data_IF_720739139367
#
_entry.id   IF_720739139367
#
_cell.length_a   1.000
_cell.length_b   1.000
_cell.length_c   1.000
_cell.angle_alpha   90.00
_cell.angle_beta   90.00
_cell.angle_gamma   90.00
#
_symmetry.space_group_name_H-M   'P 1'
#
loop_
_entity.id
_entity.type
_entity.pdbx_description
1 polymer ?
#
# COMPACT_ATOMS: atom_id res chain seq x y z
N UNK A 1 1.39 6.40 -36.17
CA UNK A 1 1.28 7.81 -35.61
C UNK A 1 1.44 8.00 -34.01
N UNK A 2 2.42 8.69 -34.18
CA UNK A 2 3.14 9.28 -32.71
C UNK A 2 2.25 9.90 -31.48
N UNK A 3 2.21 9.55 -30.59
CA UNK A 3 1.51 10.17 -29.72
C UNK A 3 2.18 11.81 -29.44
N UNK A 4 1.60 12.99 -28.97
CA UNK A 4 1.97 14.07 -28.75
C UNK A 4 2.83 14.09 -27.17
N UNK A 5 3.89 14.84 -27.29
CA UNK A 5 4.65 14.39 -25.67
C UNK A 5 3.67 15.21 -25.13
N UNK A 6 3.94 14.67 -23.21
CA UNK A 6 3.01 15.53 -22.51
C UNK A 6 3.24 16.89 -22.08
N UNK A 7 2.14 17.65 -21.74
CA UNK A 7 2.72 19.06 -21.41
C UNK A 7 3.26 19.36 -21.00
N UNK A 8 4.16 20.74 -20.83
CA UNK A 8 5.07 21.05 -19.49
C UNK A 8 4.52 21.62 -18.72
N UNK A 9 5.24 20.38 -17.07
CA UNK A 9 4.93 20.33 -16.19
C UNK A 9 4.59 22.22 -15.10
N UNK A 10 3.72 23.11 -15.12
CA UNK A 10 4.17 23.85 -14.30
C UNK A 10 4.14 23.45 -12.59
N UNK A 11 5.19 23.84 -11.93
CA UNK A 11 5.07 23.86 -10.53
C UNK A 11 5.42 22.42 -9.87
N UNK A 12 6.21 21.49 -10.17
CA UNK A 12 7.11 20.68 -9.96
C UNK A 12 7.80 20.92 -9.11
N UNK A 13 8.55 20.98 -7.88
CA UNK A 13 9.73 20.71 -7.46
C UNK A 13 10.08 19.31 -7.16
N UNK A 14 11.17 19.24 -7.98
CA UNK A 14 12.35 17.51 -8.11
C UNK A 14 13.27 18.06 -7.09
N UNK A 15 13.15 17.37 -5.93
CA UNK A 15 14.30 16.99 -5.19
C UNK A 15 15.11 15.78 -5.63
N UNK A 16 16.47 15.94 -5.96
CA UNK A 16 17.35 15.20 -6.01
C UNK A 16 17.63 14.38 -4.18
N UNK A 17 17.36 13.15 -3.92
CA UNK A 17 18.49 13.01 -2.55
C UNK A 17 19.37 12.46 -3.07
N UNK A 18 20.45 12.11 -1.87
CA UNK A 18 21.38 12.14 -2.04
C UNK A 18 22.26 10.50 -2.72
N UNK A 19 20.35 9.70 -2.43
CA UNK A 19 20.95 8.70 -3.43
C UNK A 19 20.46 8.85 -4.73
N UNK A 20 20.32 9.76 -5.47
CA UNK A 20 19.51 9.94 -6.57
C UNK A 20 17.89 9.69 -7.21
N UNK A 21 17.51 8.89 -6.29
CA UNK A 21 15.97 8.70 -6.34
C UNK A 21 15.15 10.20 -6.78
N UNK A 22 14.48 9.84 -8.17
CA UNK A 22 13.83 11.21 -8.23
C UNK A 22 12.21 11.07 -7.48
N UNK A 23 12.24 12.09 -6.40
CA UNK A 23 11.20 12.43 -6.30
C UNK A 23 10.28 13.80 -6.24
N UNK A 24 8.86 13.31 -6.49
CA UNK A 24 7.85 14.08 -7.22
C UNK A 24 7.03 14.75 -6.05
N UNK A 25 6.87 16.23 -4.81
CA UNK A 25 6.28 16.06 -4.51
C UNK A 25 5.05 17.22 -5.12
N UNK A 26 3.73 17.53 -5.00
CA UNK A 26 3.04 18.54 -5.09
C UNK A 26 2.78 19.11 -3.57
N UNK A 27 3.08 20.58 -3.96
CA UNK A 27 3.88 21.19 -2.74
C UNK A 27 2.41 22.13 -1.89
N UNK A 28 2.53 22.11 -0.53
CA UNK A 28 2.04 22.50 0.55
C UNK A 28 2.62 22.53 2.12
N UNK A 29 3.75 23.70 2.25
CA UNK A 29 4.63 24.17 2.93
C UNK A 29 5.05 23.23 4.09
N UNK A 30 6.35 22.93 4.30
CA UNK A 30 6.75 22.19 5.48
C UNK A 30 7.80 23.18 5.72
N UNK A 31 7.42 23.97 7.46
CA UNK A 31 8.48 24.33 8.29
C UNK A 31 9.46 23.59 9.02
N UNK A 32 10.83 23.53 8.64
CA UNK A 32 11.75 22.62 9.36
C UNK A 32 12.18 23.53 10.38
N UNK A 33 12.02 22.86 11.62
CA UNK A 33 12.69 23.41 12.59
C UNK A 33 13.74 22.21 12.80
N UNK A 34 14.78 23.19 13.28
CA UNK A 34 16.50 22.79 13.60
C UNK A 34 16.37 22.52 15.04
N UNK A 35 16.49 21.28 15.31
CA UNK A 35 17.32 20.70 16.75
C UNK A 35 18.40 21.05 16.92
N UNK A 36 19.14 21.39 17.38
CA UNK A 36 20.38 20.93 18.40
C UNK A 36 20.18 20.90 19.45
N UNK A 37 20.91 19.56 19.87
CA UNK A 37 21.24 19.42 21.64
C UNK A 37 21.17 18.27 21.73
N UNK A 38 22.40 17.54 21.96
CA UNK A 38 22.41 16.47 22.83
C UNK A 38 22.84 16.88 24.08
N UNK A 39 22.03 15.68 25.08
CA UNK A 39 22.48 15.86 26.62
C UNK A 39 21.97 14.63 27.51
N UNK A 40 22.71 14.02 28.21
CA UNK A 40 22.51 13.66 29.36
C UNK A 40 21.40 12.54 29.90
N UNK A 41 22.20 11.14 29.52
CA UNK A 41 21.05 9.92 30.15
C UNK A 41 21.00 10.17 31.37
N UNK A 42 20.02 10.26 32.34
CA UNK A 42 19.39 10.03 33.49
C UNK A 42 17.66 9.91 33.60
N UNK A 43 17.74 8.62 33.72
CA UNK A 43 16.35 7.98 34.27
C UNK A 43 14.98 8.54 33.69
N UNK A 44 14.76 8.50 32.24
CA UNK A 44 13.87 9.11 31.61
C UNK A 44 12.63 7.94 31.21
N UNK A 45 11.63 8.10 31.72
CA UNK A 45 10.47 7.06 31.03
C UNK A 45 10.57 7.08 29.64
N UNK A 46 11.29 6.13 28.66
CA UNK A 46 10.66 5.52 27.35
C UNK A 46 9.51 6.07 26.83
N UNK A 47 9.55 7.19 26.39
CA UNK A 47 8.56 8.00 25.34
C UNK A 47 7.41 6.87 24.80
N UNK A 48 6.41 6.64 24.91
CA UNK A 48 5.30 5.71 24.47
C UNK A 48 5.77 5.32 22.42
N UNK A 49 5.72 6.15 21.51
CA UNK A 49 6.37 5.55 20.38
C UNK A 49 7.70 5.12 20.98
N UNK A 50 8.71 5.04 21.70
CA UNK A 50 10.33 4.14 21.22
C UNK A 50 9.74 3.70 21.80
N UNK A 51 8.90 2.77 22.98
CA UNK A 51 8.76 1.71 23.77
C UNK A 51 7.70 1.22 22.54
N UNK A 52 6.44 1.51 21.95
CA UNK A 52 6.00 0.78 21.02
C UNK A 52 6.83 0.11 19.63
N UNK A 53 7.78 0.76 19.49
CA UNK A 53 8.84 0.50 18.33
C UNK A 53 10.04 -0.35 18.69
N UNK A 54 10.29 -0.74 20.18
CA UNK A 54 10.59 -1.52 20.75
C UNK A 54 9.81 -2.77 20.96
N UNK A 55 8.44 -2.88 21.08
CA UNK A 55 7.60 -3.90 21.41
C UNK A 55 7.65 -4.49 20.07
N UNK A 56 7.67 -3.84 19.46
CA UNK A 56 6.99 -4.55 17.67
C UNK A 56 8.42 -5.12 17.40
N UNK A 57 9.50 -5.07 17.95
CA UNK A 57 11.04 -5.34 17.55
C UNK A 57 11.04 -6.73 18.37
N UNK A 58 10.66 -6.31 19.19
CA UNK A 58 10.95 -7.95 20.55
C UNK A 58 9.99 -9.14 19.80
N UNK A 59 8.64 -8.48 19.19
CA UNK A 59 7.60 -9.71 19.21
C UNK A 59 7.99 -9.96 17.77
N UNK A 60 8.64 -9.68 16.92
CA UNK A 60 9.62 -9.78 15.47
C UNK A 60 10.57 -10.84 15.52
N UNK A 61 11.46 -10.53 16.77
CA UNK A 61 12.41 -11.35 17.02
C UNK A 61 11.87 -12.81 17.73
N UNK A 62 10.99 -12.99 18.82
CA UNK A 62 10.51 -14.14 19.48
C UNK A 62 9.57 -14.56 19.01
N UNK A 63 9.30 -14.22 17.72
CA UNK A 63 7.30 -14.30 17.60
C UNK A 63 6.42 -14.00 18.03
N UNK A 64 6.34 -14.40 19.67
CA UNK A 64 5.27 -13.65 20.53
C UNK A 64 6.09 -13.41 22.09
N UNK A 65 5.59 -12.41 22.39
CA UNK A 65 6.29 -11.67 23.73
C UNK A 65 5.07 -11.46 24.99
N UNK A 66 5.32 -11.77 26.04
CA UNK A 66 3.92 -12.08 27.30
C UNK A 66 3.78 -10.53 27.41
N UNK A 67 2.90 -10.11 28.42
CA UNK A 67 2.86 -9.07 29.14
C UNK A 67 4.13 -8.89 30.35
N UNK A 68 4.16 -9.89 30.87
CA UNK A 68 4.89 -10.12 32.11
C UNK A 68 6.41 -9.75 31.18
N UNK A 69 6.98 -10.01 30.57
CA UNK A 69 8.10 -9.74 29.88
C UNK A 69 8.41 -8.37 29.76
N UNK A 70 7.09 -7.79 28.80
CA UNK A 70 7.44 -6.67 28.54
C UNK A 70 7.28 -5.21 29.98
N UNK A 71 6.39 -5.98 30.69
CA UNK A 71 6.18 -5.08 32.13
C UNK A 71 7.79 -5.23 32.63
N UNK A 72 8.40 -6.54 32.58
CA UNK A 72 10.00 -6.37 33.31
C UNK A 72 10.62 -5.67 32.49
N UNK A 73 10.60 -5.86 31.16
CA UNK A 73 11.92 -5.15 29.99
C UNK A 73 11.63 -3.99 30.19
N UNK A 74 10.46 -3.16 30.15
CA UNK A 74 10.07 -1.54 29.96
C UNK A 74 10.05 -0.91 31.03
N UNK A 75 10.12 -1.79 32.37
CA UNK A 75 9.46 -1.63 33.82
C UNK A 75 8.20 -0.45 34.20
N UNK A 76 7.60 -0.87 33.48
CA UNK A 76 6.30 0.17 33.26
C UNK A 76 4.63 -0.93 34.09
N UNK A 77 4.06 -0.49 34.00
CA UNK A 77 3.13 -1.07 35.15
C UNK A 77 2.36 -2.08 33.76
N UNK A 78 1.55 -2.88 34.14
CA UNK A 78 0.83 -4.29 33.09
C UNK A 78 -0.16 -3.09 32.35
N UNK A 79 -0.83 -1.64 33.20
CA UNK A 79 -1.97 -1.24 32.63
C UNK A 79 -1.25 -0.52 31.21
N UNK A 80 0.07 -0.12 31.49
CA UNK A 80 0.12 0.99 30.39
C UNK A 80 0.69 -0.32 29.58
N UNK A 81 1.49 -1.58 29.49
CA UNK A 81 1.68 -2.59 28.60
C UNK A 81 0.57 -2.86 28.05
N UNK A 82 -0.53 -2.74 29.04
CA UNK A 82 -2.32 -3.31 27.86
C UNK A 82 -2.23 -2.64 27.11
N UNK A 83 -2.55 -1.29 27.36
CA UNK A 83 -2.49 -0.13 26.47
C UNK A 83 -1.79 0.28 24.94
N UNK A 84 -0.53 0.43 25.41
CA UNK A 84 0.36 0.03 24.28
C UNK A 84 0.15 -1.29 23.18
N UNK A 85 0.02 -2.57 23.78
CA UNK A 85 -0.45 -3.53 23.05
C UNK A 85 -1.86 -3.17 22.33
N UNK A 86 -2.53 -2.54 23.11
CA UNK A 86 -3.97 -1.74 22.67
C UNK A 86 -3.99 -1.25 21.15
N UNK A 87 -3.18 0.17 21.29
CA UNK A 87 -3.39 0.86 20.64
C UNK A 87 -1.76 0.56 19.20
N UNK A 88 -1.22 -0.93 19.77
CA UNK A 88 -0.09 -1.00 18.75
C UNK A 88 -1.49 -2.30 17.69
N UNK A 89 -2.11 -2.96 18.42
CA UNK A 89 -3.26 -4.00 18.01
C UNK A 89 -3.97 -2.93 16.69
N UNK A 90 -4.37 -1.81 17.20
CA UNK A 90 -5.52 -1.00 16.18
C UNK A 90 -4.61 -0.77 14.96
N UNK A 91 -3.47 -0.53 15.46
CA UNK A 91 -2.48 0.04 14.30
C UNK A 91 -2.15 -1.32 13.02
N UNK A 92 -2.41 -2.97 13.74
CA UNK A 92 -2.14 -3.87 12.79
C UNK A 92 -0.46 -4.29 12.69
N UNK A 93 -0.12 -3.75 13.90
CA UNK A 93 1.41 -3.87 14.03
C UNK A 93 1.69 -5.29 14.94
N UNK A 94 0.52 -5.67 15.63
CA UNK A 94 0.72 -6.51 16.46
C UNK A 94 -0.55 -7.44 16.14
N UNK A 95 -0.62 -8.67 16.94
CA UNK A 95 -2.10 -9.10 17.05
C UNK A 95 -1.78 -9.44 18.27
N UNK A 96 -3.10 -9.30 19.28
CA UNK A 96 -2.99 -9.54 20.70
C UNK A 96 -3.88 -10.57 20.87
N UNK A 97 -3.17 -11.73 21.72
CA UNK A 97 -3.35 -12.80 22.76
C UNK A 97 -3.73 -12.34 24.03
N UNK A 98 -4.23 -13.90 24.43
CA UNK A 98 -4.64 -13.70 25.74
C UNK A 98 -2.79 -13.98 26.52
N UNK A 99 -2.75 -12.57 27.44
CA UNK A 99 -1.49 -12.90 28.17
C UNK A 99 -0.47 -12.25 27.39
N UNK A 100 -0.35 -11.35 25.94
CA UNK A 100 0.62 -11.26 25.42
C UNK A 100 0.53 -10.54 23.82
N UNK A 101 1.48 -10.66 23.16
CA UNK A 101 1.44 -10.18 21.47
C UNK A 101 2.30 -11.05 20.33
N UNK A 102 2.00 -11.18 19.85
CA UNK A 102 2.52 -12.19 18.29
C UNK A 102 2.24 -11.21 16.92
N UNK A 103 3.25 -11.77 16.14
CA UNK A 103 3.34 -10.63 15.21
C UNK A 103 1.12 -11.03 14.69
N UNK A 104 1.04 -10.49 13.37
CA UNK A 104 0.24 -10.15 12.45
C UNK A 104 0.11 -11.84 12.00
N UNK A 105 -0.91 -12.54 11.56
CA UNK A 105 -0.55 -13.48 10.70
C UNK A 105 -0.56 -13.52 9.44
N UNK A 106 0.68 -14.09 9.44
CA UNK A 106 0.70 -14.15 7.97
C UNK A 106 -0.34 -14.95 6.64
N UNK A 107 -1.24 -15.64 7.15
CA UNK A 107 -1.80 -16.30 6.83
C UNK A 107 -3.39 -15.94 6.91
N UNK A 108 -3.55 -14.58 7.62
CA UNK A 108 -5.09 -14.07 7.83
C UNK A 108 -4.81 -12.49 7.47
N UNK A 109 -5.98 -11.61 6.63
CA UNK A 109 -5.82 -10.22 5.98
C UNK A 109 -6.76 -9.50 7.22
N UNK A 110 -6.62 -8.56 7.68
CA UNK A 110 -7.56 -7.47 8.41
C UNK A 110 -8.39 -7.67 7.50
N UNK A 111 -9.86 -7.58 8.12
CA UNK A 111 -11.03 -7.26 7.24
C UNK A 111 -11.24 -6.28 6.83
N UNK A 112 -12.07 -6.13 5.36
CA UNK A 112 -11.84 -5.30 4.50
C UNK A 112 -12.76 -3.93 5.00
N UNK A 113 -13.65 -4.29 6.02
CA UNK A 113 -14.43 -2.86 6.22
C UNK A 113 -13.28 -2.27 7.42
N UNK A 114 -12.60 -2.58 8.24
CA UNK A 114 -11.94 -1.84 8.45
C UNK A 114 -10.55 -1.05 7.72
N UNK A 115 -9.79 -2.25 6.53
CA UNK A 115 -8.87 -1.54 5.76
C UNK A 115 -9.37 -0.86 5.02
N UNK A 116 -10.83 -0.37 4.83
CA UNK A 116 -11.38 0.64 4.28
C UNK A 116 -11.74 1.98 4.79
N UNK A 117 -11.70 1.56 6.38
CA UNK A 117 -11.57 3.24 7.12
C UNK A 117 -10.47 3.32 7.07
N UNK A 118 -9.28 2.47 7.67
CA UNK A 118 -8.20 2.49 8.21
C UNK A 118 -7.31 3.48 6.48
N UNK A 119 -6.61 4.78 7.36
CA UNK A 119 -5.71 5.39 6.47
C UNK A 119 -6.45 6.13 4.98
N UNK A 120 -8.02 6.27 5.41
CA UNK A 120 -8.96 6.78 4.55
C UNK A 120 -7.95 8.22 3.47
N UNK A 121 -7.59 9.04 4.69
CA UNK A 121 -7.02 10.23 3.68
C UNK A 121 -5.57 10.17 3.22
N UNK A 122 -4.91 8.90 3.77
CA UNK A 122 -3.11 8.60 2.94
C UNK A 122 -4.27 8.14 1.47
N UNK A 123 -5.25 7.00 1.64
CA UNK A 123 -5.50 6.72 0.42
C UNK A 123 -6.29 7.43 -0.51
N UNK A 124 -6.77 8.73 0.09
CA UNK A 124 -7.08 9.14 -0.81
C UNK A 124 -6.17 10.44 -1.80
N UNK A 125 -5.02 11.04 -0.86
CA UNK A 125 -3.94 11.73 -1.37
C UNK A 125 -3.23 10.60 -2.53
N UNK A 126 -3.34 9.50 -2.32
CA UNK A 126 -2.17 8.62 -3.34
C UNK A 126 -3.41 8.17 -4.50
N UNK A 127 -4.84 8.29 -3.70
CA UNK A 127 -5.35 8.14 -5.06
C UNK A 127 -5.95 9.51 -6.23
N UNK A 128 -5.25 10.78 -5.52
CA UNK A 128 -5.61 11.73 -6.49
C UNK A 128 -4.17 11.65 -7.26
N UNK A 129 -3.18 11.57 -6.50
CA UNK A 129 -1.67 11.66 -7.68
C UNK A 129 -1.82 10.41 -8.79
N UNK A 130 -2.39 9.32 -8.23
CA UNK A 130 -2.53 8.14 -9.31
C UNK A 130 -3.17 9.20 -10.55
N UNK A 131 -4.62 8.96 -10.12
CA UNK A 131 -5.50 9.77 -11.30
C UNK A 131 -4.70 10.85 -12.23
N UNK A 132 -4.05 11.89 -11.33
CA UNK A 132 -3.62 13.05 -12.23
C UNK A 132 -2.33 12.33 -13.13
N UNK A 133 -2.06 11.28 -13.17
CA UNK A 133 -0.90 10.50 -14.21
C UNK A 133 -2.00 9.85 -15.49
N UNK A 134 -2.96 9.39 -14.83
CA UNK A 134 -3.87 9.11 -16.05
C UNK A 134 -4.60 9.63 -17.11
N UNK A 135 -4.06 10.15 -18.42
CA UNK A 135 -5.25 10.81 -19.58
C UNK A 135 -6.25 10.35 -19.93
N UNK A 136 -7.24 10.97 -20.14
CA UNK A 136 -8.60 10.62 -20.41
C UNK A 136 -8.55 9.71 -21.62
N UNK A 137 -9.58 8.83 -21.84
CA UNK A 137 -9.54 8.05 -22.77
C UNK A 137 -8.50 6.61 -22.36
N UNK A 138 -7.94 6.75 -21.38
CA UNK A 138 -6.97 5.55 -21.65
C UNK A 138 -7.76 4.21 -20.98
N UNK A 139 -6.56 3.23 -21.42
CA UNK A 139 -7.36 1.84 -20.81
C UNK A 139 -6.66 1.16 -19.98
N UNK A 140 -7.86 1.23 -18.87
CA UNK A 140 -6.95 0.43 -16.97
C UNK A 140 -7.40 -0.44 -16.58
N UNK A 141 -6.90 -1.23 -16.20
CA UNK A 141 -7.05 -2.40 -14.70
C UNK A 141 -7.11 -1.83 -13.40
N UNK A 142 -8.11 -2.20 -13.06
CA UNK A 142 -8.25 -1.82 -11.31
C UNK A 142 -8.60 -2.77 -10.96
N UNK A 143 -7.68 -3.08 -10.17
CA UNK A 143 -7.23 -4.45 -8.72
C UNK A 143 -8.31 -4.47 -7.84
N UNK A 144 -8.27 -5.42 -7.22
CA UNK A 144 -8.93 -5.64 -5.83
C UNK A 144 -8.30 -5.10 -4.78
N UNK A 145 -9.11 -4.55 -3.81
CA UNK A 145 -8.05 -3.87 -2.59
C UNK A 145 -8.63 -2.13 -1.99
N UNK A 146 -8.64 -1.73 -0.89
CA UNK A 146 -9.01 -0.41 -0.91
C UNK A 146 -8.78 0.91 -1.25
N UNK A 147 -7.52 0.56 -1.54
CA UNK A 147 -6.47 1.98 -2.19
C UNK A 147 -6.97 1.76 -3.65
N UNK A 148 -6.57 0.59 -4.49
CA UNK A 148 -7.74 0.41 -5.84
C UNK A 148 -8.77 1.23 -6.00
N UNK A 149 -10.15 1.01 -4.78
CA UNK A 149 -10.78 1.55 -5.00
C UNK A 149 -11.45 2.94 -4.86
N UNK A 150 -10.51 3.79 -3.49
CA UNK A 150 -10.35 4.59 -3.83
C UNK A 150 -9.30 5.61 -5.14
N UNK A 151 -8.75 4.83 -5.85
CA UNK A 151 -8.11 5.58 -7.27
C UNK A 151 -9.88 5.73 -8.02
N UNK A 152 -10.39 4.32 -8.40
CA UNK A 152 -11.42 4.70 -8.67
C UNK A 152 -12.88 5.59 -8.30
N UNK A 153 -12.51 6.08 -6.78
CA UNK A 153 -13.54 7.20 -6.95
C UNK A 153 -12.64 8.18 -7.49
N UNK A 154 -11.53 8.45 -7.45
CA UNK A 154 -10.59 9.70 -7.55
C UNK A 154 -10.92 9.82 -9.62
N UNK A 155 -10.90 8.77 -10.21
CA UNK A 155 -11.10 8.77 -11.81
C UNK A 155 -12.39 9.26 -12.21
N UNK A 156 -13.68 9.34 -11.10
CA UNK A 156 -15.19 10.25 -11.55
C UNK A 156 -15.39 11.37 -12.33
N UNK A 157 -13.57 11.97 -12.35
CA UNK A 157 -13.47 13.36 -13.26
C UNK A 157 -13.09 13.18 -14.22
N UNK A 158 -12.51 11.84 -14.56
CA UNK A 158 -11.41 11.55 -15.83
C UNK A 158 -13.02 11.77 -17.08
N UNK A 159 -12.84 11.37 -18.56
CA UNK A 159 -13.84 11.56 -19.40
C UNK A 159 -13.47 10.03 -20.34
N UNK A 160 -14.09 9.26 -20.68
CA UNK A 160 -14.06 8.22 -21.67
C UNK A 160 -13.11 6.57 -21.59
N UNK A 161 -13.04 6.76 -20.21
CA UNK A 161 -12.04 5.53 -19.63
C UNK A 161 -12.22 4.32 -20.18
N UNK A 162 -11.84 3.29 -20.72
CA UNK A 162 -12.14 2.07 -20.75
C UNK A 162 -11.46 1.29 -19.68
N UNK A 163 -12.48 0.81 -18.73
CA UNK A 163 -11.54 0.30 -17.14
C UNK A 163 -12.11 -0.87 -17.31
N UNK A 164 -11.01 -2.20 -17.16
CA UNK A 164 -11.66 -3.54 -16.50
C UNK A 164 -11.31 -3.21 -15.32
N UNK A 165 -11.74 -4.40 -14.70
CA UNK A 165 -11.79 -4.68 -13.01
C UNK A 165 -12.17 -6.58 -12.87
N UNK A 166 -11.78 -7.04 -11.66
CA UNK A 166 -12.31 -8.20 -11.20
C UNK A 166 -12.94 -7.52 -9.81
N UNK A 167 -12.95 -6.35 -9.45
CA UNK A 167 -13.42 -5.19 -7.97
C UNK A 167 -15.18 -4.94 -8.70
N UNK A 168 -15.92 -6.22 -7.90
CA UNK A 168 -17.49 -5.42 -7.68
C UNK A 168 -17.71 -4.15 -7.21
N UNK A 169 -16.68 -3.70 -6.54
CA UNK A 169 -17.04 -2.53 -5.50
C UNK A 169 -16.40 -1.34 -6.43
N UNK A 170 -15.65 -1.65 -7.48
CA UNK A 170 -15.29 -0.37 -8.36
C UNK A 170 -16.26 -0.92 -9.38
N UNK A 171 -16.63 -2.03 -9.73
CA UNK A 171 -17.66 -1.81 -11.06
C UNK A 171 -18.74 -1.29 -10.27
N UNK A 172 -19.29 -1.45 -9.49
CA UNK A 172 -20.37 -0.73 -8.67
C UNK A 172 -20.57 0.79 -8.85
N UNK A 173 -19.07 1.54 -8.51
CA UNK A 173 -18.65 2.96 -8.40
C UNK A 173 -19.14 3.48 -10.12
N UNK A 174 -18.73 2.97 -11.20
CA UNK A 174 -18.02 3.18 -11.95
C UNK A 174 -19.37 3.06 -12.81
N UNK A 175 -20.22 2.27 -12.37
CA UNK A 175 -21.86 2.58 -13.41
C UNK A 175 -22.11 3.67 -13.49
N UNK A 176 -22.11 4.50 -12.37
CA UNK A 176 -22.65 6.29 -12.44
C UNK A 176 -21.78 6.87 -13.52
N UNK A 177 -20.89 6.43 -14.59
CA UNK A 177 -19.96 7.22 -15.50
C UNK A 177 -20.46 6.49 -16.82
N UNK A 178 -21.70 7.56 -17.39
CA UNK A 178 -21.95 7.03 -18.60
C UNK A 178 -21.10 7.04 -19.59
N UNK A 179 -19.97 8.32 -19.65
CA UNK A 179 -19.06 7.74 -20.60
C UNK A 179 -17.74 6.95 -20.68
N UNK A 180 -17.96 6.33 -19.53
CA UNK A 180 -16.73 5.31 -19.00
C UNK A 180 -17.38 4.01 -20.09
N UNK A 181 -16.41 3.15 -20.40
CA UNK A 181 -16.49 1.76 -21.01
C UNK A 181 -16.35 1.21 -19.62
N UNK A 182 -16.84 0.54 -18.59
CA UNK A 182 -16.85 -0.61 -17.89
C UNK A 182 -16.79 -2.52 -18.48
N UNK A 183 -15.79 -2.71 -18.08
CA UNK A 183 -15.78 -4.09 -18.24
C UNK A 183 -15.70 -5.22 -16.82
N UNK A 184 -16.13 -5.61 -16.63
CA UNK A 184 -15.80 -6.73 -15.11
C UNK A 184 -15.78 -8.11 -15.78
N UNK A 185 -14.60 -8.60 -15.20
CA UNK A 185 -14.44 -9.83 -15.32
C UNK A 185 -15.30 -10.58 -14.76
N UNK A 186 -15.53 -11.77 -14.92
CA UNK A 186 -16.53 -12.79 -14.58
C UNK A 186 -15.63 -14.01 -13.80
N UNK A 187 -16.05 -14.99 -12.78
CA UNK A 187 -15.34 -15.44 -12.09
C UNK A 187 -16.31 -16.02 -10.98
N UNK A 188 -15.88 -16.52 -9.81
CA UNK A 188 -16.29 -16.94 -8.58
C UNK A 188 -15.83 -14.70 -7.38
N UNK A 189 -16.88 -14.97 -7.53
CA UNK A 189 -17.43 -13.42 -5.99
C UNK A 189 -16.78 -13.72 -4.84
N UNK A 190 -15.70 -13.73 -4.01
CA UNK A 190 -15.30 -13.03 -2.67
C UNK A 190 -16.14 -12.55 -1.84
N UNK A 191 -16.96 -12.83 -1.20
CA UNK A 191 -18.16 -12.53 -0.40
C UNK A 191 -17.75 -11.07 0.64
N UNK A 192 -16.68 -11.68 0.97
CA UNK A 192 -15.59 -10.44 1.96
C UNK A 192 -15.25 -9.22 1.57
N UNK A 193 -14.99 -9.06 0.25
CA UNK A 193 -14.42 -7.93 -0.08
C UNK A 193 -15.19 -7.68 -1.80
N UNK A 194 -15.84 -8.17 -2.52
CA UNK A 194 -16.14 -8.50 -4.04
C UNK A 194 -15.11 -8.70 -4.76
N UNK A 195 -13.95 -9.21 -4.31
CA UNK A 195 -13.13 -9.64 -5.44
C UNK A 195 -13.46 -10.85 -6.24
N UNK A 196 -13.34 -10.76 -7.35
CA UNK A 196 -13.59 -11.56 -8.05
C UNK A 196 -12.40 -12.52 -8.83
N UNK A 197 -12.30 -14.06 -8.99
CA UNK A 197 -10.93 -14.61 -9.24
C UNK A 197 -11.66 -16.23 -9.60
N UNK A 198 -10.75 -16.82 -10.20
CA UNK A 198 -10.22 -18.03 -10.56
C UNK A 198 -10.31 -18.28 -11.97
N UNK A 199 -9.70 -19.33 -12.61
CA UNK A 199 -9.60 -19.69 -14.33
C UNK A 199 -10.30 -18.51 -15.20
N UNK A 200 -11.61 -18.66 -15.18
CA UNK A 200 -11.96 -17.84 -16.04
C UNK A 200 -11.62 -16.11 -15.59
N UNK A 201 -11.48 -16.03 -14.66
CA UNK A 201 -10.92 -14.64 -14.26
C UNK A 201 -9.42 -14.20 -14.94
N UNK A 202 -8.82 -15.46 -15.33
CA UNK A 202 -7.41 -15.17 -15.57
C UNK A 202 -7.09 -15.02 -17.02
N UNK A 203 -8.04 -16.30 -17.67
CA UNK A 203 -8.69 -16.28 -18.85
C UNK A 203 -8.75 -15.21 -19.45
N UNK A 204 -10.00 -14.16 -18.68
CA UNK A 204 -10.61 -12.77 -19.23
C UNK A 204 -9.17 -12.78 -19.55
N UNK A 205 -8.75 -12.05 -18.53
CA UNK A 205 -7.52 -11.12 -18.35
C UNK A 205 -6.47 -10.67 -19.24
N UNK A 206 -6.21 -12.30 -19.64
CA UNK A 206 -4.96 -12.40 -20.63
C UNK A 206 -5.72 -11.98 -21.78
N UNK A 207 -6.83 -11.55 -21.91
CA UNK A 207 -6.99 -10.87 -23.88
C UNK A 207 -6.61 -9.88 -24.41
N UNK A 208 -6.98 -8.83 -22.73
CA UNK A 208 -6.40 -7.77 -22.95
C UNK A 208 -5.09 -7.08 -22.77
N UNK A 209 -4.72 -6.08 -23.30
CA UNK A 209 -3.81 -5.13 -23.60
C UNK A 209 -3.98 -3.97 -22.98
N UNK A 210 -3.70 -3.11 -21.83
CA UNK A 210 -4.30 -1.90 -20.88
C UNK A 210 -3.02 -0.97 -20.81
N UNK A 211 -3.23 0.12 -20.89
CA UNK A 211 -2.18 1.07 -20.55
C UNK A 211 -2.03 0.75 -19.35
N UNK A 212 -2.72 1.02 -18.42
CA UNK A 212 -2.37 0.79 -16.92
C UNK A 212 -2.71 0.09 -16.16
N UNK A 213 -1.82 -0.76 -14.94
CA UNK A 213 -2.59 -1.90 -14.43
C UNK A 213 -2.27 -0.89 -13.16
N UNK A 214 -3.31 -1.07 -12.42
CA UNK A 214 -3.71 -0.55 -10.53
C UNK A 214 -3.75 -1.41 -9.95
N UNK A 215 -2.53 -1.59 -8.59
CA UNK A 215 -2.84 -2.82 -8.71
C UNK A 215 -2.31 -2.27 -6.82
N UNK A 216 -3.44 -3.17 -5.90
CA UNK A 216 -3.10 -3.15 -4.54
C UNK A 216 -2.05 -3.90 -4.19
N UNK A 217 -1.54 -4.27 -2.74
CA UNK A 217 -0.81 -5.09 -2.57
C UNK A 217 -0.76 -5.39 -1.00
N UNK A 218 -0.79 -6.30 -0.13
CA UNK A 218 -0.71 -6.74 0.89
C UNK A 218 0.14 -6.49 2.21
N UNK A 219 1.41 -6.66 1.67
CA UNK A 219 2.34 -6.36 2.31
C UNK A 219 3.62 -6.57 0.90
N UNK A 220 4.77 -5.59 1.70
CA UNK A 220 6.01 -5.31 1.09
C UNK A 220 7.14 -5.61 1.84
N UNK A 221 7.80 -6.48 2.10
CA UNK A 221 9.11 -7.11 2.69
C UNK A 221 10.14 -6.17 2.65
N UNK A 222 11.21 -6.44 3.94
CA UNK A 222 12.00 -5.54 3.79
C UNK A 222 13.07 -5.72 2.78
N UNK A 223 12.98 -6.59 2.24
CA UNK A 223 13.81 -7.15 0.93
C UNK A 223 13.09 -7.04 -0.67
N UNK A 224 12.39 -5.83 -0.53
CA UNK A 224 11.35 -5.63 -1.95
C UNK A 224 10.31 -7.00 -2.32
N UNK A 225 10.37 -7.70 -1.74
CA UNK A 225 9.47 -8.91 -1.93
C UNK A 225 7.68 -8.47 -1.98
N UNK A 226 7.19 -8.24 -2.73
CA UNK A 226 5.38 -8.00 -2.62
C UNK A 226 4.77 -9.33 -2.45
N UNK A 227 3.82 -9.04 -1.53
CA UNK A 227 3.24 -10.48 -0.35
C UNK A 227 1.35 -10.19 -0.67
N UNK A 228 1.14 -11.24 -0.54
CA UNK A 228 -0.10 -11.21 -0.60
C UNK A 228 -1.15 -12.31 0.48
N UNK A 229 -1.78 -12.43 1.07
CA UNK A 229 -2.52 -13.70 1.98
C UNK A 229 -3.37 -14.51 1.01
N UNK A 230 -3.38 -14.16 -0.17
CA UNK A 230 -4.47 -15.65 -1.46
C UNK A 230 -3.12 -16.05 -2.60
N UNK A 231 -3.12 -16.91 -2.60
CA UNK A 231 -2.80 -17.61 -4.14
C UNK A 231 -3.28 -16.93 -5.14
N UNK A 232 -4.61 -17.11 -4.88
CA UNK A 232 -5.54 -16.90 -6.11
C UNK A 232 -5.65 -15.25 -6.43
N UNK A 233 -5.03 -14.67 -5.73
CA UNK A 233 -4.74 -12.88 -5.95
C UNK A 233 -3.72 -12.79 -6.12
N UNK A 234 -2.56 -13.40 -6.27
CA UNK A 234 -1.21 -13.75 -6.91
C UNK A 234 -1.53 -13.81 -7.88
N UNK A 235 -1.76 -15.28 -8.83
CA UNK A 235 -2.31 -15.30 -10.05
C UNK A 235 -2.94 -14.61 -11.10
N UNK A 236 -3.95 -13.51 -10.13
CA UNK A 236 -4.64 -12.72 -10.81
C UNK A 236 -3.65 -11.59 -10.61
N UNK A 237 -3.18 -10.88 -10.22
CA UNK A 237 -2.18 -9.55 -10.23
C UNK A 237 -1.21 -10.47 -11.39
N UNK A 238 -0.51 -10.81 -11.50
CA UNK A 238 0.31 -11.64 -12.25
C UNK A 238 -0.28 -11.31 -13.75
N UNK A 239 -1.33 -12.13 -14.05
CA UNK A 239 -1.94 -11.76 -15.43
C UNK A 239 -2.39 -10.26 -15.66
N UNK A 240 -2.63 -9.50 -14.61
CA UNK A 240 -2.65 -8.11 -14.85
C UNK A 240 -1.34 -7.08 -15.16
N UNK A 241 0.01 -7.96 -14.31
CA UNK A 241 1.23 -7.06 -15.06
C UNK A 241 1.46 -7.40 -15.52
N UNK A 242 1.63 -9.14 -16.65
CA UNK A 242 1.68 -9.28 -17.87
C UNK A 242 0.88 -8.57 -19.06
N UNK A 243 -0.40 -7.98 -18.34
CA UNK A 243 -1.40 -7.39 -19.71
C UNK A 243 -1.41 -5.89 -19.42
N UNK A 244 -0.32 -5.19 -18.78
CA UNK A 244 -0.93 -3.90 -18.33
C UNK A 244 0.97 -3.27 -19.34
N UNK A 245 0.96 -2.09 -20.19
CA UNK A 245 2.37 -1.80 -19.95
C UNK A 245 2.91 -0.49 -19.39
N UNK A 246 1.97 -0.34 -18.48
CA UNK A 246 2.73 0.62 -17.32
C UNK A 246 1.70 -0.12 -16.05
N UNK A 247 2.51 -0.60 -15.04
CA UNK A 247 2.16 -1.05 -13.54
C UNK A 247 2.50 0.08 -12.92
N UNK A 248 1.34 0.41 -11.96
CA UNK A 248 1.02 1.32 -10.96
C UNK A 248 0.80 0.70 -9.56
N UNK A 249 1.69 0.54 -8.68
CA UNK A 249 1.25 -0.40 -6.96
C UNK A 249 1.49 0.99 -6.09
N UNK A 250 -0.36 1.50 -5.51
CA UNK A 250 -0.84 1.81 -4.90
C UNK A 250 -0.97 1.16 -3.58
N UNK A 251 0.04 1.69 -2.75
CA UNK A 251 -0.08 1.33 -0.77
C UNK A 251 0.27 2.20 -0.24
N UNK A 252 -0.09 2.25 1.22
CA UNK A 252 -0.30 2.82 2.27
C UNK A 252 1.04 2.61 3.03
N UNK A 253 1.91 3.40 3.66
CA UNK A 253 2.80 3.43 4.51
C UNK A 253 2.68 1.87 5.47
N UNK A 254 1.64 1.65 6.24
CA UNK A 254 1.34 0.98 6.50
C UNK A 254 1.85 -1.21 5.92
N UNK A 255 1.92 -1.01 4.56
CA UNK A 255 2.39 -2.14 3.81
C UNK A 255 4.01 -2.93 4.10
N UNK A 256 4.57 -1.46 4.20
CA UNK A 256 6.21 -1.91 4.47
C UNK A 256 6.20 -2.45 6.01
N UNK A 257 7.13 -3.40 5.17
CA UNK A 257 7.53 -4.94 6.78
C UNK A 257 6.28 -5.34 6.96
N UNK A 258 5.14 -5.34 6.56
CA UNK A 258 3.97 -6.13 6.72
C UNK A 258 4.41 -7.37 5.94
N UNK A 259 3.90 -8.49 7.09
CA UNK A 259 4.28 -10.28 5.98
C UNK A 259 3.07 -11.13 5.63
N UNK A 260 3.13 -11.97 4.42
CA UNK A 260 1.99 -12.54 4.12
C UNK A 260 2.15 -13.44 3.48
N UNK A 261 1.73 -14.81 3.41
CA UNK A 261 2.46 -15.77 2.82
C UNK A 261 2.69 -16.41 1.69
N UNK A 262 2.41 -15.85 0.69
CA UNK A 262 2.29 -15.84 -0.97
C UNK A 262 3.19 -14.80 -1.76
N UNK A 263 4.17 -14.90 -1.89
CA UNK A 263 4.79 -14.18 -2.79
C UNK A 263 4.58 -13.69 -4.30
N UNK A 264 3.77 -12.37 -4.32
CA UNK A 264 3.90 -12.38 -6.13
C UNK A 264 5.20 -11.79 -6.93
N UNK A 265 6.31 -12.14 -6.23
CA UNK A 265 7.67 -11.33 -6.77
C UNK A 265 8.21 -10.07 -6.08
N UNK A 266 8.72 -9.22 -6.98
CA UNK A 266 9.83 -8.36 -6.38
C UNK A 266 9.36 -6.63 -7.15
N UNK A 267 10.02 -5.88 -6.72
CA UNK A 267 10.06 -4.44 -6.94
C UNK A 267 10.25 -4.04 -8.79
N UNK A 268 10.60 -4.98 -9.05
CA UNK A 268 10.71 -5.43 -10.96
C UNK A 268 9.81 -5.27 -11.87
N UNK A 269 8.99 -5.60 -10.76
CA UNK A 269 7.55 -6.25 -11.28
C UNK A 269 6.60 -4.70 -11.82
N UNK A 270 7.09 -3.67 -11.51
CA UNK A 270 6.15 -2.60 -11.24
C UNK A 270 7.12 -1.29 -11.99
N UNK A 271 6.22 0.09 -12.23
CA UNK A 271 7.31 0.92 -13.09
C UNK A 271 6.94 1.98 -11.89
N UNK A 272 5.71 2.26 -11.13
CA UNK A 272 5.72 3.16 -10.25
C UNK A 272 5.15 2.58 -8.85
N UNK A 273 5.25 3.43 -8.06
CA UNK A 273 5.03 3.19 -6.62
C UNK A 273 4.61 4.68 -5.65
N UNK A 274 3.10 4.27 -5.39
CA UNK A 274 2.61 5.45 -5.02
C UNK A 274 2.21 5.19 -3.35
N UNK A 275 3.20 6.31 -2.56
CA UNK A 275 2.48 5.91 -1.20
C UNK A 275 2.99 7.23 -0.77
N UNK A 276 2.21 7.08 0.64
CA UNK A 276 2.00 8.83 1.40
C UNK A 276 3.11 9.55 2.48
N UNK A 277 4.29 7.97 2.91
CA UNK A 277 5.16 8.45 2.99
C UNK A 277 6.58 7.74 2.30
N UNK A 278 7.45 7.96 3.08
CA UNK A 278 8.62 7.82 2.64
C UNK A 278 9.31 6.09 2.40
N UNK A 279 8.88 5.39 2.06
CA UNK A 279 9.54 3.76 2.06
C UNK A 279 10.70 3.60 3.19
N UNK A 280 11.18 2.53 3.93
CA UNK A 280 12.29 2.57 4.59
C UNK A 280 13.47 1.90 3.96
N UNK A 281 14.63 2.29 4.30
CA UNK A 281 16.28 2.91 4.06
C UNK A 281 15.99 1.18 2.73
N UNK A 282 16.02 0.28 3.44
CA UNK A 282 16.31 -0.97 2.66
C UNK A 282 15.68 -0.90 1.27
N UNK A 283 14.36 -0.73 1.47
CA UNK A 283 12.90 -0.77 0.58
C UNK A 283 13.86 0.49 -0.62
N UNK A 284 13.99 1.45 -0.39
CA UNK A 284 14.79 2.82 -1.04
C UNK A 284 15.64 2.24 -2.12
N UNK A 285 16.41 1.51 -1.79
CA UNK A 285 17.76 1.05 -2.17
C UNK A 285 17.39 -0.01 -3.42
N UNK A 286 16.33 -0.80 -2.86
CA UNK A 286 15.72 -1.77 -4.02
C UNK A 286 14.98 -0.96 -4.99
N UNK A 287 14.22 0.17 -5.09
CA UNK A 287 13.24 0.97 -5.78
C UNK A 287 14.52 1.51 -6.77
N UNK A 288 15.69 2.46 -6.22
CA UNK A 288 16.12 2.77 -6.61
C UNK A 288 17.05 2.17 -7.60
N UNK A 289 17.69 0.39 -7.56
CA UNK A 289 18.09 -0.60 -7.81
C UNK A 289 17.00 -0.99 -9.44
N UNK A 290 16.34 -0.94 -8.97
CA UNK A 290 15.08 -1.58 -10.51
C UNK A 290 14.23 -0.08 -10.72
N UNK A 291 15.09 0.59 -10.66
CA UNK A 291 14.32 1.92 -11.12
C UNK A 291 13.09 2.32 -11.20
N UNK A 292 12.15 1.97 -10.12
CA UNK A 292 10.56 2.21 -9.88
C UNK A 292 10.41 3.17 -9.52
N UNK A 293 9.43 4.52 -9.99
CA UNK A 293 9.68 5.79 -9.96
C UNK A 293 8.64 5.46 -8.97
N UNK A 294 8.83 6.43 -7.86
CA UNK A 294 8.28 6.35 -6.47
C UNK A 294 7.98 7.90 -6.38
N UNK A 295 6.43 7.81 -6.31
CA UNK A 295 5.55 8.65 -5.97
C UNK A 295 5.32 9.45 -4.70
N UNK A 296 5.59 10.22 -3.66
CA UNK A 296 5.23 10.81 -2.69
C UNK A 296 4.10 11.36 -2.47
N UNK A 297 2.91 11.09 -1.47
CA UNK A 297 1.36 11.71 -1.55
C UNK A 297 1.16 12.27 -0.84
#
# INVERSE_FOLDING_TARGET
>A
VGYPPAPPLSHRTVYRSATGVRIVTQCGGVLVGRHDGMSAFEGTKVKQTQRHDAIIDLVRRQGYVSTEELVEHFAVSPQTIRRDLNDLAEQNKIHRHHGGAALPSSSVNTAYHDRKMMWSDEKARIARQVASQIPDGATLFIDIGTTPEAVAHALMNHKDLRVVTNNLNVATLLTAKEDFRLILAGGEVRSRDGGIMGEATLDFISQFRLDFGILGISGIDMDGSLLEFDYHEVRTKRAIIENSRCVMLVTDHSKFGRNAMVNLGNMDLIDYLFTDQLPPPSVLKIIEQHKVQLELC
#
